data_IF_309592829835
#
_entry.id   IF_309592829835
#
_cell.length_a   1.000
_cell.length_b   1.000
_cell.length_c   1.000
_cell.angle_alpha   90.00
_cell.angle_beta   90.00
_cell.angle_gamma   90.00
#
_symmetry.space_group_name_H-M   'P 1'
#
loop_
_entity.id
_entity.type
_entity.pdbx_description
1 polymer ?
#
# COMPACT_ATOMS: atom_id res chain seq x y z
N UNK A 1 7.43 -23.98 -2.56
CA UNK A 1 6.68 -23.03 -2.85
C UNK A 1 6.55 -21.91 -2.44
N UNK A 2 6.16 -20.66 -3.03
CA UNK A 2 6.51 -19.44 -2.75
C UNK A 2 4.89 -18.64 -2.80
N UNK A 3 4.75 -18.78 -0.97
CA UNK A 3 3.44 -17.72 -0.56
C UNK A 3 3.40 -16.38 -1.31
N UNK A 4 2.14 -16.36 -1.98
CA UNK A 4 2.01 -14.73 -1.99
C UNK A 4 0.42 -14.15 -1.43
N UNK A 5 0.65 -13.14 -0.78
CA UNK A 5 -0.37 -12.63 0.36
C UNK A 5 -1.11 -11.62 -0.66
N UNK A 6 -2.47 -11.53 -0.53
CA UNK A 6 -3.54 -11.00 -1.39
C UNK A 6 -4.78 -10.64 -0.40
N UNK A 7 -4.92 -9.28 0.05
CA UNK A 7 -5.65 -8.79 0.46
C UNK A 7 -6.23 -7.61 0.45
N UNK A 8 -8.08 -7.25 0.63
CA UNK A 8 -8.92 -6.40 0.29
C UNK A 8 -8.85 -5.82 1.39
N UNK A 9 -9.05 -4.69 1.47
CA UNK A 9 -8.95 -3.69 2.82
C UNK A 9 -10.87 -2.84 3.02
N UNK A 10 -11.51 -4.26 1.68
CA UNK A 10 -12.53 -3.41 2.48
C UNK A 10 -12.82 -2.94 3.77
N UNK A 11 -12.11 -3.69 4.98
CA UNK A 11 -13.02 -4.08 6.45
C UNK A 11 -12.08 -3.10 7.10
N UNK A 12 -10.90 -3.09 6.40
CA UNK A 12 -9.90 -2.28 7.06
C UNK A 12 -9.26 -3.10 8.35
N UNK A 13 -9.03 -4.54 7.50
CA UNK A 13 -7.91 -5.54 7.90
C UNK A 13 -7.24 -6.09 7.39
N UNK A 14 -6.94 -5.51 5.81
CA UNK A 14 -6.17 -5.95 4.83
C UNK A 14 -4.41 -5.40 5.49
N UNK A 15 -3.95 -4.41 6.14
CA UNK A 15 -2.60 -4.10 6.50
C UNK A 15 -2.32 -4.81 7.55
N UNK A 16 -3.45 -4.96 8.36
CA UNK A 16 -2.94 -6.18 9.54
C UNK A 16 -3.03 -7.76 9.24
N UNK A 17 -3.57 -7.92 7.90
CA UNK A 17 -3.51 -9.41 7.37
C UNK A 17 -1.60 -9.01 7.15
N UNK A 18 -1.73 -8.36 6.22
CA UNK A 18 -0.25 -8.54 5.43
C UNK A 18 0.46 -8.19 6.69
N UNK A 19 0.84 -7.11 7.61
CA UNK A 19 1.73 -7.99 8.69
C UNK A 19 1.97 -8.64 8.96
N UNK A 20 0.88 -9.80 9.73
CA UNK A 20 0.78 -10.87 9.98
C UNK A 20 1.20 -11.67 9.04
N UNK A 21 1.16 -11.84 7.48
CA UNK A 21 1.60 -12.62 6.93
C UNK A 21 3.09 -12.46 6.50
N UNK A 22 3.54 -11.78 6.77
CA UNK A 22 5.38 -10.86 6.82
C UNK A 22 5.84 -11.45 8.38
N UNK A 23 5.44 -10.93 9.09
CA UNK A 23 5.50 -12.02 10.35
C UNK A 23 5.74 -13.82 10.50
N UNK A 24 5.05 -14.31 9.42
CA UNK A 24 4.87 -15.66 9.03
C UNK A 24 5.52 -15.94 8.22
N UNK A 25 6.42 -14.78 7.63
CA UNK A 25 7.42 -15.85 6.67
C UNK A 25 7.19 -15.39 4.75
N UNK A 26 5.70 -14.87 4.83
CA UNK A 26 5.51 -14.08 3.34
C UNK A 26 6.38 -12.94 2.89
N UNK A 27 7.02 -13.16 1.43
CA UNK A 27 7.55 -11.82 1.45
C UNK A 27 7.03 -11.05 -0.58
N UNK A 28 6.21 -11.73 -0.71
CA UNK A 28 5.46 -11.43 -2.02
C UNK A 28 4.16 -11.03 -1.82
N UNK A 29 3.68 -9.91 -1.94
CA UNK A 29 2.61 -9.10 -1.80
C UNK A 29 1.92 -8.22 -3.02
N UNK A 30 0.45 -8.34 -3.19
CA UNK A 30 -0.19 -8.05 -4.22
C UNK A 30 -0.67 -6.67 -3.81
N UNK A 31 -0.44 -5.34 -4.28
CA UNK A 31 -1.24 -4.48 -4.16
C UNK A 31 -1.93 -3.28 -5.07
N UNK A 32 -2.06 -2.36 -4.98
CA UNK A 32 -2.77 -1.67 -6.03
C UNK A 32 -2.80 -0.23 -6.04
N UNK A 33 -2.32 0.91 -6.76
CA UNK A 33 -2.04 2.07 -6.50
C UNK A 33 -3.44 2.96 -6.00
N UNK A 34 -3.92 3.75 -4.82
CA UNK A 34 -4.68 4.05 -4.06
C UNK A 34 -5.81 3.22 -3.50
N UNK A 35 -5.46 1.64 -3.44
CA UNK A 35 -6.40 0.71 -3.27
C UNK A 35 -7.77 0.56 -4.27
N UNK A 36 -7.02 0.77 -5.78
CA UNK A 36 -7.90 0.59 -7.11
C UNK A 36 -8.40 -1.10 -7.04
N UNK A 37 -9.52 -1.35 -7.01
CA UNK A 37 -9.82 -2.82 -7.31
C UNK A 37 -11.26 -2.89 -6.42
N UNK A 38 -11.73 -3.94 -6.24
CA UNK A 38 -12.82 -4.72 -5.75
C UNK A 38 -13.28 -5.94 -6.06
N UNK A 39 -14.90 -5.91 -5.77
CA UNK A 39 -15.10 -7.24 -5.96
C UNK A 39 -16.16 -7.10 -7.06
N UNK A 40 -16.52 -8.61 -7.97
CA UNK A 40 -16.98 -8.60 -9.10
C UNK A 40 -18.59 -7.85 -9.08
N UNK A 41 -18.71 -7.67 -9.93
CA UNK A 41 -20.27 -6.70 -9.83
C UNK A 41 -21.31 -7.82 -9.12
N UNK A 42 -21.31 -8.80 -9.27
CA UNK A 42 -22.58 -9.88 -8.58
C UNK A 42 -22.50 -9.87 -6.94
N UNK A 43 -21.24 -9.20 -6.42
CA UNK A 43 -20.90 -8.90 -5.13
C UNK A 43 -21.15 -7.69 -4.59
N UNK A 44 -22.22 -7.44 -4.13
CA UNK A 44 -21.94 -5.88 -2.99
C UNK A 44 -21.79 -5.81 -2.02
N UNK A 45 -21.10 -5.88 -1.56
CA UNK A 45 -20.57 -5.25 -0.26
C UNK A 45 -21.69 -4.02 0.20
N UNK A 46 -21.25 -3.59 1.40
CA UNK A 46 -22.18 -2.53 1.59
C UNK A 46 -22.16 -0.82 1.08
N UNK A 47 -22.06 0.41 1.44
CA UNK A 47 -21.90 1.23 0.09
C UNK A 47 -20.73 2.09 0.82
N UNK A 48 -19.56 1.43 1.65
CA UNK A 48 -18.51 1.60 2.01
C UNK A 48 -17.57 1.70 0.79
N UNK A 49 -16.45 1.73 0.98
CA UNK A 49 -15.19 1.78 0.09
C UNK A 49 -14.76 0.09 0.29
N UNK A 50 -14.48 -0.23 -0.83
CA UNK A 50 -13.52 -1.38 -0.97
C UNK A 50 -12.64 -1.41 -2.03
N UNK A 51 -11.83 -2.62 -1.95
CA UNK A 51 -10.79 -3.07 -2.76
C UNK A 51 -9.28 -3.09 -2.26
N UNK A 52 -8.45 -2.77 -2.96
CA UNK A 52 -7.22 -4.01 -2.43
C UNK A 52 -6.84 -3.61 -1.21
N UNK A 53 -5.43 -3.76 -0.61
CA UNK A 53 -4.37 -3.13 0.04
C UNK A 53 -3.38 -1.78 -0.85
N UNK A 54 -3.87 -0.52 -0.08
CA UNK A 54 -2.70 -0.19 -1.22
C UNK A 54 -1.67 0.20 -1.08
N UNK A 55 -0.88 0.26 -1.78
CA UNK A 55 0.33 0.12 -2.74
C UNK A 55 1.37 0.83 -1.79
N UNK A 56 0.70 2.50 -2.11
CA UNK A 56 1.79 3.37 -0.87
C UNK A 56 1.63 3.43 0.61
N UNK A 57 0.42 2.95 1.17
CA UNK A 57 0.43 2.21 2.41
C UNK A 57 1.03 1.39 3.07
N UNK A 58 1.39 0.34 2.16
CA UNK A 58 2.31 -1.01 2.32
C UNK A 58 3.35 -0.78 2.09
N UNK A 59 3.61 -0.32 1.50
CA UNK A 59 5.42 0.49 0.67
C UNK A 59 5.80 1.21 1.80
N UNK A 60 4.58 2.07 1.69
CA UNK A 60 5.58 3.57 3.68
C UNK A 60 5.46 2.90 4.71
N UNK A 61 4.81 1.63 5.21
CA UNK A 61 4.69 0.73 6.59
C UNK A 61 6.34 -0.42 6.32
N UNK A 62 6.51 -0.79 4.63
CA UNK A 62 7.78 -1.46 5.39
C UNK A 62 8.87 -0.85 5.47
N UNK A 63 9.00 0.44 4.05
CA UNK A 63 10.38 1.46 4.54
C UNK A 63 10.23 1.54 6.62
N UNK A 64 9.29 2.25 6.77
CA UNK A 64 9.45 2.66 8.03
C UNK A 64 9.40 1.74 8.99
N UNK A 65 9.30 0.49 8.95
CA UNK A 65 9.73 -0.81 9.75
C UNK A 65 11.59 -1.24 9.37
N UNK A 66 12.22 -0.29 8.47
CA UNK A 66 13.43 -0.06 8.24
C UNK A 66 13.54 -1.96 7.01
N UNK A 67 12.48 -1.89 6.26
CA UNK A 67 12.32 -2.64 5.46
C UNK A 67 12.86 -2.47 3.88
N UNK A 68 13.71 -2.63 3.24
CA UNK A 68 13.89 -1.93 2.11
C UNK A 68 12.80 -2.53 0.67
N UNK A 69 12.06 -1.96 0.42
CA UNK A 69 11.05 -2.28 -0.85
C UNK A 69 11.51 -2.21 -2.35
N UNK A 70 12.80 -1.46 -2.17
CA UNK A 70 13.32 -0.91 -3.86
C UNK A 70 12.31 -0.02 -4.34
N UNK A 71 11.16 0.30 -3.64
CA UNK A 71 10.63 1.11 -4.42
C UNK A 71 11.24 2.54 -4.43
N UNK A 72 10.98 3.41 -5.47
CA UNK A 72 10.75 4.81 -5.64
C UNK A 72 9.66 5.69 -5.02
N UNK A 73 9.70 6.14 -3.84
CA UNK A 73 8.82 6.59 -3.07
C UNK A 73 8.13 7.81 -3.53
N UNK A 74 9.29 8.52 -4.19
CA UNK A 74 8.50 9.93 -4.95
C UNK A 74 7.56 9.49 -6.46
N UNK A 75 8.18 8.46 -7.09
CA UNK A 75 7.68 8.08 -8.29
C UNK A 75 6.68 7.36 -8.25
N UNK A 76 6.02 6.48 -6.93
CA UNK A 76 5.02 5.62 -6.30
C UNK A 76 3.80 6.65 -6.16
N UNK A 77 4.31 8.18 -5.48
CA UNK A 77 2.94 9.02 -5.59
C UNK A 77 2.96 9.85 -6.68
N UNK A 78 3.53 9.94 -7.43
CA UNK A 78 3.11 10.32 -8.59
C UNK A 78 2.28 9.57 -9.70
N UNK A 79 3.12 8.21 -9.37
CA UNK A 79 1.96 7.20 -9.83
C UNK A 79 0.75 7.13 -9.43
N UNK A 80 0.63 7.21 -8.01
CA UNK A 80 -0.96 7.29 -7.43
C UNK A 80 -1.75 8.15 -7.96
N UNK A 81 -1.29 9.67 -7.86
CA UNK A 81 -1.96 10.78 -8.36
C UNK A 81 -2.20 10.73 -9.73
N UNK A 82 -1.32 10.05 -10.84
CA UNK A 82 -1.52 9.74 -11.94
C UNK A 82 -2.98 8.84 -11.97
N UNK A 83 -3.00 7.91 -11.10
CA UNK A 83 -3.66 6.90 -11.46
C UNK A 83 -5.50 7.65 -10.98
N UNK A 84 -5.42 8.07 -10.04
CA UNK A 84 -6.62 8.53 -9.59
C UNK A 84 -7.09 9.23 -10.78
N UNK A 85 -6.05 10.30 -11.58
CA UNK A 85 -6.43 11.46 -12.60
C UNK A 85 -6.96 10.66 -13.62
N UNK A 86 -6.48 9.58 -14.11
CA UNK A 86 -7.01 8.81 -14.84
C UNK A 86 -8.12 8.23 -14.89
N UNK A 87 -8.98 7.82 -13.64
CA UNK A 87 -9.89 6.90 -13.04
C UNK A 87 -11.40 8.12 -13.08
N UNK A 88 -10.85 8.90 -12.73
CA UNK A 88 -11.86 10.80 -12.36
C UNK A 88 -12.54 10.33 -11.04
N UNK A 89 -12.00 9.78 -10.12
CA UNK A 89 -12.25 9.42 -8.26
C UNK A 89 -11.24 9.57 -7.89
N UNK A 90 -11.44 10.18 -6.36
CA UNK A 90 -10.56 10.23 -5.26
C UNK A 90 -10.67 8.68 -5.09
N UNK A 91 -9.29 8.12 -4.26
CA UNK A 91 -8.22 6.84 -4.41
C UNK A 91 -8.59 7.07 -2.66
N UNK A 92 -7.76 6.02 -2.11
CA UNK A 92 -8.02 5.57 -0.42
C UNK A 92 -6.79 5.76 0.04
N UNK A 93 -5.67 6.04 -0.72
CA UNK A 93 -4.45 5.55 -0.12
C UNK A 93 -4.56 7.00 0.93
N UNK A 94 -3.61 6.59 2.76
CA UNK A 94 -3.75 7.19 3.81
C UNK A 94 -2.59 7.93 3.67
N UNK A 95 -1.30 7.13 2.97
CA UNK A 95 0.07 7.97 2.53
C UNK A 95 -0.06 8.85 1.68
N UNK A 96 -0.32 8.58 0.19
CA UNK A 96 -0.81 10.11 -0.81
C UNK A 96 -1.69 10.68 -0.63
N UNK A 97 -2.45 11.09 0.57
CA UNK A 97 -3.25 11.94 0.88
C UNK A 97 -2.47 12.51 1.97
N UNK A 98 -1.67 12.18 3.28
CA UNK A 98 -1.01 12.70 4.15
C UNK A 98 0.59 12.61 4.27
N UNK A 99 0.90 12.60 3.00
CA UNK A 99 2.35 12.55 2.98
C UNK A 99 3.11 11.38 3.29
N UNK A 100 4.21 10.85 3.39
CA UNK A 100 4.88 10.17 3.56
C UNK A 100 5.77 10.05 4.98
N UNK A 101 5.94 8.92 5.36
CA UNK A 101 6.81 9.47 6.81
C UNK A 101 7.37 10.22 7.21
N UNK A 102 7.81 11.67 7.54
CA UNK A 102 8.92 12.29 7.49
C UNK A 102 9.97 12.09 8.17
N UNK A 103 10.00 10.94 8.79
CA UNK A 103 11.30 10.24 9.45
C UNK A 103 12.06 9.78 8.49
N UNK A 104 11.52 8.68 7.36
CA UNK A 104 12.05 8.01 6.50
C UNK A 104 13.40 8.74 5.61
N UNK A 105 13.44 9.75 5.68
CA UNK A 105 14.43 11.01 5.18
C UNK A 105 15.80 11.10 6.24
N UNK A 106 15.56 10.77 7.71
CA UNK A 106 16.26 10.48 8.37
C UNK A 106 17.37 9.43 8.50
N UNK A 107 17.49 8.35 7.72
CA UNK A 107 18.14 7.40 7.74
C UNK A 107 18.83 6.95 6.70
N UNK A 108 18.88 7.57 5.28
CA UNK A 108 19.98 8.13 4.75
C UNK A 108 20.89 8.78 5.16
N UNK A 109 21.21 9.24 6.11
CA UNK A 109 22.48 10.69 6.82
C UNK A 109 23.64 9.45 7.46
N UNK A 110 23.12 8.43 7.58
CA UNK A 110 23.91 7.63 8.92
C UNK A 110 24.79 6.61 8.41
N UNK A 111 25.10 6.33 7.12
CA UNK A 111 25.67 5.17 6.84
C UNK A 111 26.78 6.00 5.59
N UNK A 112 27.26 6.97 5.58
CA UNK A 112 28.73 7.44 5.37
C UNK A 112 29.35 8.37 6.59
N UNK A 113 30.04 7.71 6.88
CA UNK A 113 31.23 7.37 7.72
C UNK A 113 31.46 6.21 8.19
#
# INVERSE_FOLDING_TARGET
MVPVAHFHDSRGTGMVNYLAAYESGVRYFDCSMGGVGGHPTEVKYGGGFTGNVCTEDWVNLLESMGVDTGVDLQCMLQASAYCESVLGRALHSKVALSGLNPLLDSHSATTAS
#
